data_IF_078891564821
#
_entry.id   IF_078891564821
#
_cell.length_a   1.000
_cell.length_b   1.000
_cell.length_c   1.000
_cell.angle_alpha   90.00
_cell.angle_beta   90.00
_cell.angle_gamma   90.00
#
_symmetry.space_group_name_H-M   'P 1'
#
loop_
_entity.id
_entity.type
_entity.pdbx_description
1 polymer ?
#
# COMPACT_ATOMS: atom_id res chain seq x y z
N UNK A 1 -2.78 6.94 -5.35
CA UNK A 1 -3.16 7.76 -6.52
C UNK A 1 -4.47 7.76 -6.81
N UNK A 2 -5.83 7.58 -5.97
CA UNK A 2 -7.08 7.89 -6.35
C UNK A 2 -7.69 7.83 -7.64
N UNK A 3 -6.66 6.99 -8.69
CA UNK A 3 -7.60 6.57 -9.90
C UNK A 3 -8.69 5.33 -9.63
N UNK A 4 -9.84 5.60 -9.00
CA UNK A 4 -10.43 4.38 -9.19
C UNK A 4 -11.48 4.48 -9.78
N UNK A 5 -11.70 5.44 -10.03
CA UNK A 5 -12.79 5.94 -11.72
C UNK A 5 -12.23 5.40 -13.02
N UNK A 6 -10.89 5.94 -13.31
CA UNK A 6 -10.16 5.25 -14.40
C UNK A 6 -10.02 3.77 -14.23
N UNK A 7 -9.67 2.87 -13.28
CA UNK A 7 -9.22 1.61 -12.96
C UNK A 7 -10.70 1.00 -13.42
N UNK A 8 -11.70 1.40 -12.49
CA UNK A 8 -13.13 0.56 -12.91
C UNK A 8 -13.47 0.95 -14.44
N UNK A 9 -13.04 1.89 -15.26
CA UNK A 9 -13.43 1.92 -17.11
C UNK A 9 -12.86 1.56 -17.87
N UNK A 10 -11.55 1.14 -17.17
CA UNK A 10 -10.33 0.57 -18.11
C UNK A 10 -10.34 -1.01 -17.59
N UNK A 11 -10.72 -1.69 -16.43
CA UNK A 11 -10.42 -2.76 -15.93
C UNK A 11 -11.14 -3.76 -16.55
N UNK A 12 -12.14 -4.29 -17.27
CA UNK A 12 -13.01 -5.00 -17.90
C UNK A 12 -13.28 -6.17 -16.59
N UNK A 13 -13.39 -5.67 -15.51
CA UNK A 13 -13.37 -6.38 -14.11
C UNK A 13 -15.76 -7.27 -15.12
N UNK A 14 -15.68 -8.67 -14.35
CA UNK A 14 -16.85 -9.33 -14.77
C UNK A 14 -17.57 -8.88 -13.91
N UNK A 15 -17.18 -8.59 -12.98
CA UNK A 15 -18.36 -7.60 -11.90
C UNK A 15 -18.47 -6.36 -11.94
N UNK A 16 -19.75 -5.53 -11.66
CA UNK A 16 -20.04 -4.22 -11.44
C UNK A 16 -19.04 -3.75 -10.02
N UNK A 17 -17.89 -3.64 -10.08
CA UNK A 17 -17.31 -3.62 -8.78
C UNK A 17 -17.31 -1.35 -8.69
N UNK A 18 -18.05 -0.92 -7.52
CA UNK A 18 -17.71 0.40 -7.58
C UNK A 18 -16.52 1.18 -6.35
N UNK A 19 -15.85 2.24 -5.91
CA UNK A 19 -14.91 2.77 -5.77
C UNK A 19 -14.52 2.19 -4.42
N UNK A 20 -15.62 2.03 -3.62
CA UNK A 20 -15.40 1.03 -2.42
C UNK A 20 -15.19 -0.22 -2.46
N UNK A 21 -15.77 -0.90 -3.46
CA UNK A 21 -14.90 -2.49 -3.58
C UNK A 21 -13.59 -2.52 -3.95
N UNK A 22 -13.22 -1.33 -4.80
CA UNK A 22 -11.84 -1.26 -5.46
C UNK A 22 -11.13 -1.25 -3.98
N UNK A 23 -11.46 -0.35 -3.64
CA UNK A 23 -10.56 0.44 -1.96
C UNK A 23 -10.43 -0.87 -1.38
N UNK A 24 -11.52 -1.70 -1.18
CA UNK A 24 -11.41 -2.71 -0.26
C UNK A 24 -10.51 -4.13 -0.70
N UNK A 25 -10.63 -4.71 -1.57
CA UNK A 25 -9.84 -5.31 -2.67
C UNK A 25 -8.40 -4.96 -2.35
N UNK A 26 -8.34 -3.52 -2.65
CA UNK A 26 -6.74 -3.24 -2.36
C UNK A 26 -6.05 -3.45 -1.46
N UNK A 27 -7.01 -2.62 -0.28
CA UNK A 27 -6.64 -3.30 1.38
C UNK A 27 -6.50 -4.41 1.36
N UNK A 28 -7.61 -5.36 1.00
CA UNK A 28 -6.92 -6.77 1.48
C UNK A 28 -6.12 -7.39 0.71
N UNK A 29 -5.38 -7.00 -0.51
CA UNK A 29 -4.47 -7.46 -0.84
C UNK A 29 -3.08 -6.82 -0.49
N UNK A 30 -2.95 -5.42 0.16
CA UNK A 30 -2.16 -4.98 0.99
C UNK A 30 -1.71 -5.36 2.47
N UNK A 31 -2.70 -6.03 3.33
CA UNK A 31 -3.03 -6.62 4.30
C UNK A 31 -2.29 -8.00 4.13
N UNK A 32 -2.75 -8.64 2.76
CA UNK A 32 -1.61 -9.96 3.37
C UNK A 32 -0.55 -10.07 2.56
N UNK A 33 -0.09 -8.77 2.02
CA UNK A 33 1.39 -8.81 1.23
C UNK A 33 1.99 -8.39 2.79
N UNK A 34 1.86 -7.78 3.90
CA UNK A 34 2.31 -6.98 5.40
C UNK A 34 2.63 -8.25 6.03
N UNK A 35 1.04 -8.82 6.06
CA UNK A 35 1.62 -10.34 6.96
C UNK A 35 2.44 -11.08 6.52
N UNK A 36 2.59 -11.32 5.36
CA UNK A 36 3.85 -12.38 4.61
C UNK A 36 4.85 -11.73 4.64
N UNK A 37 5.40 -10.19 4.57
CA UNK A 37 6.25 -9.35 4.33
C UNK A 37 7.51 -9.65 5.64
N UNK A 38 8.63 -9.98 5.54
CA UNK A 38 9.86 -10.38 6.27
C UNK A 38 11.19 -8.78 5.91
N UNK A 39 10.96 -8.19 4.87
CA UNK A 39 12.18 -7.43 4.91
C UNK A 39 11.83 -6.19 6.25
N UNK A 40 11.82 -4.91 5.45
CA UNK A 40 11.84 -3.51 6.26
C UNK A 40 10.61 -3.10 7.14
N UNK A 41 10.60 -3.18 8.39
CA UNK A 41 9.56 -2.90 9.06
C UNK A 41 9.23 -1.29 8.71
N UNK A 42 9.86 -0.37 8.37
CA UNK A 42 9.68 1.00 8.00
C UNK A 42 8.69 0.81 7.12
N UNK A 43 8.62 -0.25 6.07
CA UNK A 43 7.96 -0.35 5.26
C UNK A 43 6.59 -0.88 5.48
N UNK A 44 6.52 -2.14 6.31
CA UNK A 44 5.41 -2.40 7.13
C UNK A 44 4.33 -1.00 7.82
N UNK A 45 5.18 -0.30 8.64
CA UNK A 45 4.44 0.65 9.10
C UNK A 45 3.91 2.16 8.06
N UNK A 46 4.19 1.94 7.31
CA UNK A 46 4.07 2.67 5.79
C UNK A 46 3.05 2.49 5.21
N UNK A 47 2.98 1.08 5.13
CA UNK A 47 1.79 0.20 4.28
C UNK A 47 0.53 0.06 5.23
N UNK A 48 1.06 0.04 6.76
CA UNK A 48 -0.34 0.01 7.75
C UNK A 48 -0.64 1.43 8.04
N UNK A 49 -0.31 2.29 7.73
CA UNK A 49 -0.55 3.22 7.96
C UNK A 49 -1.42 4.10 6.71
N UNK A 50 -1.18 3.96 5.46
CA UNK A 50 -1.38 4.03 4.23
C UNK A 50 -2.96 3.28 4.12
N UNK A 51 -2.90 2.24 4.80
CA UNK A 51 -4.02 1.24 4.40
C UNK A 51 -5.55 1.59 5.41
N UNK A 52 -4.85 2.20 6.85
CA UNK A 52 -5.99 2.59 7.70
C UNK A 52 -6.50 3.50 7.31
N UNK A 53 -7.57 3.10 7.16
CA UNK A 53 -8.77 4.33 6.92
C UNK A 53 -9.27 5.72 7.98
N UNK A 54 -8.87 6.77 6.74
CA UNK A 54 -9.02 8.12 7.57
C UNK A 54 -9.82 8.40 8.20
N UNK A 55 -9.91 9.18 9.15
CA UNK A 55 -11.46 9.75 10.16
C UNK A 55 -11.65 10.87 9.36
N UNK A 56 -11.55 11.75 8.20
CA UNK A 56 -11.50 12.54 7.23
C UNK A 56 -11.11 13.62 6.14
N UNK A 57 -11.25 11.68 5.25
CA UNK A 57 -10.23 11.87 3.87
C UNK A 57 -9.27 12.79 3.69
N UNK A 58 -9.14 13.56 4.69
CA UNK A 58 -7.76 14.03 4.81
C UNK A 58 -6.58 13.49 4.08
N UNK A 59 -5.65 13.80 3.37
CA UNK A 59 -4.59 12.53 3.02
C UNK A 59 -3.65 13.23 4.35
N UNK A 60 -3.47 12.46 5.20
CA UNK A 60 -2.61 12.47 6.55
C UNK A 60 -1.34 12.42 5.56
N UNK A 61 0.21 13.12 5.90
CA UNK A 61 1.53 13.15 5.34
C UNK A 61 2.12 12.01 6.27
N UNK A 62 1.86 10.25 5.76
CA UNK A 62 2.19 9.33 6.31
C UNK A 62 3.61 9.45 6.54
N UNK A 63 4.05 8.99 7.92
CA UNK A 63 5.27 8.79 8.29
C UNK A 63 6.05 7.61 7.73
N UNK A 64 7.49 7.68 7.84
CA UNK A 64 8.34 6.91 7.17
C UNK A 64 8.58 6.70 5.65
N UNK A 65 7.87 7.52 4.98
CA UNK A 65 8.04 7.95 3.36
C UNK A 65 9.41 8.02 3.06
N UNK A 66 10.09 9.08 4.12
CA UNK A 66 11.37 9.71 3.83
C UNK A 66 12.38 8.72 3.97
N UNK A 67 13.13 8.67 3.07
CA UNK A 67 15.03 7.62 2.95
C UNK A 67 14.86 6.62 2.22
N UNK A 68 14.43 6.91 1.14
CA UNK A 68 14.56 5.96 -0.35
C UNK A 68 16.32 6.31 -1.33
N UNK A 69 16.65 7.43 -0.63
CA UNK A 69 17.75 7.77 -0.99
C UNK A 69 19.10 7.14 -1.24
N UNK A 70 19.06 5.97 -0.56
CA UNK A 70 19.95 4.97 -0.17
C UNK A 70 19.88 3.73 -1.33
N UNK A 71 20.48 3.29 -2.19
CA UNK A 71 20.17 2.19 -2.56
C UNK A 71 19.46 0.88 -2.19
N UNK A 72 18.50 0.29 -2.45
CA UNK A 72 17.83 -0.64 -1.64
C UNK A 72 19.21 -1.68 -1.57
N UNK A 73 19.62 -2.45 -0.59
CA UNK A 73 20.55 -3.82 -1.09
C UNK A 73 19.91 -4.75 -1.08
N UNK A 74 20.27 -4.66 -2.16
CA UNK A 74 20.46 -6.56 -2.99
C UNK A 74 21.18 -7.20 -2.37
N UNK A 75 20.41 -8.27 -1.32
CA UNK A 75 21.33 -9.54 -1.25
C UNK A 75 21.98 -9.37 -0.18
N UNK A 76 21.61 -8.55 0.97
CA UNK A 76 22.60 -8.47 2.48
C UNK A 76 22.05 -8.77 3.25
N UNK A 77 21.68 -9.94 4.02
CA UNK A 77 20.81 -10.02 5.22
C UNK A 77 21.93 -9.18 6.55
N UNK A 78 21.21 -8.02 6.64
CA UNK A 78 21.84 -7.23 7.35
C UNK A 78 21.06 -7.56 9.03
N UNK A 79 21.76 -6.93 10.45
CA UNK A 79 21.92 -7.54 11.11
C UNK A 79 20.47 -6.05 11.72
N UNK A 80 19.49 -7.04 12.47
CA UNK A 80 18.32 -6.26 13.29
C UNK A 80 18.40 -5.43 14.00
N UNK A 81 18.30 -4.09 13.95
CA UNK A 81 18.16 -3.22 14.76
C UNK A 81 16.58 -3.35 15.55
N UNK A 82 16.56 -3.95 16.73
CA UNK A 82 15.28 -4.21 17.75
C UNK A 82 14.28 -2.85 17.97
N UNK A 83 13.54 -2.26 17.24
CA UNK A 83 12.72 -1.86 17.69
C UNK A 83 11.39 -2.94 16.84
N UNK A 84 10.55 -3.50 17.87
CA UNK A 84 9.45 -3.96 17.65
C UNK A 84 8.52 -3.05 17.90
N UNK A 85 7.45 -1.95 17.27
CA UNK A 85 6.31 -2.08 17.60
C UNK A 85 5.59 -2.84 17.40
N UNK A 86 5.36 -3.48 18.67
CA UNK A 86 4.62 -4.62 18.93
C UNK A 86 3.45 -4.34 17.95
N UNK A 87 3.12 -5.61 17.88
CA UNK A 87 1.70 -6.13 17.24
C UNK A 87 0.05 -5.83 17.81
N UNK A 88 -0.27 -5.10 18.79
CA UNK A 88 -1.11 -4.71 19.62
C UNK A 88 -2.29 -4.20 18.39
N UNK A 89 -1.54 -3.42 17.72
CA UNK A 89 -2.72 -2.61 16.89
C UNK A 89 -3.79 -3.74 15.86
N UNK A 90 -3.03 -4.79 15.96
CA UNK A 90 -3.41 -5.65 15.19
C UNK A 90 -4.73 -6.55 15.96
N UNK A 91 -5.39 -6.37 16.73
CA UNK A 91 -6.14 -6.85 18.05
C UNK A 91 -7.31 -5.79 17.94
N UNK A 92 -7.01 -4.49 17.46
CA UNK A 92 -8.36 -3.66 18.08
C UNK A 92 -8.49 -2.98 16.68
N UNK A 93 -8.37 -3.64 15.30
CA UNK A 93 -8.48 -2.74 14.15
C UNK A 93 -9.80 -3.67 13.68
N UNK A 94 -11.03 -3.10 13.85
CA UNK A 94 -11.89 -3.29 13.47
C UNK A 94 -12.46 -3.54 12.07
N UNK A 95 -11.61 -2.65 11.16
CA UNK A 95 -12.12 -1.72 9.78
C UNK A 95 -11.34 -3.31 8.82
N UNK A 96 -10.37 -3.96 9.76
CA UNK A 96 -9.72 -5.18 8.96
C UNK A 96 -10.77 -6.27 8.87
N UNK A 97 -11.87 -6.70 9.35
CA UNK A 97 -12.85 -7.63 9.14
C UNK A 97 -13.46 -6.70 8.11
N UNK A 98 -13.51 -5.78 7.35
CA UNK A 98 -13.94 -5.16 6.45
C UNK A 98 -13.15 -5.76 5.24
N UNK A 99 -11.90 -5.62 5.58
CA UNK A 99 -10.85 -6.01 4.35
C UNK A 99 -10.13 -7.32 4.70
N UNK A 100 -10.94 -8.10 5.49
CA UNK A 100 -10.11 -9.24 5.40
C UNK A 100 -9.32 -10.41 4.51
N UNK A 101 -8.16 -10.44 3.86
CA UNK A 101 -7.81 -11.04 2.75
C UNK A 101 -8.31 -12.53 2.56
N UNK A 102 -8.32 -13.53 3.82
CA UNK A 102 -8.92 -14.95 4.05
C UNK A 102 -10.57 -15.00 3.45
N UNK A 103 -11.55 -13.47 3.24
CA UNK A 103 -12.74 -13.40 2.64
C UNK A 103 -12.78 -13.46 0.98
N UNK A 104 -11.84 -11.91 1.39
CA UNK A 104 -11.91 -11.18 -0.08
C UNK A 104 -10.81 -12.44 -1.48
N UNK A 105 -9.49 -13.21 -0.72
CA UNK A 105 -8.60 -14.07 -1.70
C UNK A 105 -9.43 -15.32 -1.61
N UNK A 106 -10.42 -15.69 -2.44
CA UNK A 106 -10.88 -17.16 -2.50
C UNK A 106 -9.65 -18.15 -3.33
N UNK A 107 -8.83 -18.02 -4.09
CA UNK A 107 -7.96 -18.46 -4.91
C UNK A 107 -6.55 -18.76 -4.22
N UNK A 108 -6.58 -20.17 -3.93
CA UNK A 108 -5.18 -20.22 -3.09
C UNK A 108 -3.97 -20.28 -3.82
N UNK A 109 -3.74 -20.07 -5.41
CA UNK A 109 -3.18 -20.37 -5.99
C UNK A 109 -2.54 -18.75 -6.17
N UNK A 110 -3.46 -17.98 -6.19
CA UNK A 110 -3.52 -16.62 -6.03
C UNK A 110 -2.90 -16.10 -5.16
N UNK A 111 -3.02 -16.35 -3.72
CA UNK A 111 -2.34 -16.41 -2.56
C UNK A 111 -1.28 -16.62 -2.56
N UNK A 112 -0.56 -18.00 -2.90
CA UNK A 112 0.67 -18.50 -2.95
C UNK A 112 1.56 -17.32 -4.06
N UNK A 113 0.95 -16.87 -5.32
CA UNK A 113 1.22 -15.76 -5.95
C UNK A 113 1.93 -14.69 -5.23
N UNK A 114 0.84 -13.69 -4.54
CA UNK A 114 0.81 -13.00 -3.79
C UNK A 114 2.06 -13.16 -2.48
N UNK A 115 1.81 -13.63 -1.99
CA UNK A 115 2.97 -13.97 -1.09
C UNK A 115 4.24 -14.17 -1.91
N UNK A 116 4.42 -14.85 -2.52
CA UNK A 116 6.31 -14.96 -3.30
C UNK A 116 6.42 -13.36 -4.00
N UNK A 117 5.17 -12.78 -3.97
CA UNK A 117 5.91 -11.13 -4.86
C UNK A 117 5.08 -9.86 -3.57
N UNK A 118 4.54 -10.46 -2.39
CA UNK A 118 4.32 -9.43 -1.50
C UNK A 118 5.77 -8.09 -1.45
N UNK A 119 6.90 -8.73 -1.70
CA UNK A 119 8.32 -7.56 -1.24
C UNK A 119 8.59 -6.53 -2.77
N UNK A 120 7.40 -6.93 -3.95
CA UNK A 120 7.89 -6.83 -4.70
C UNK A 120 7.08 -5.99 -4.86
N UNK A 121 5.38 -6.13 -4.18
CA UNK A 121 4.05 -4.97 -4.50
C UNK A 121 4.46 -3.96 -3.23
N UNK A 122 4.86 -3.98 -2.38
CA UNK A 122 4.75 -3.42 -1.20
C UNK A 122 5.99 -2.32 -1.64
N UNK A 123 7.03 -2.74 -1.98
CA UNK A 123 8.30 -1.89 -2.81
C UNK A 123 7.68 -1.05 -3.72
N UNK A 124 7.05 -1.25 -4.64
CA UNK A 124 6.65 -0.31 -5.87
C UNK A 124 5.16 0.15 -4.85
N UNK A 125 4.52 0.21 -4.42
CA UNK A 125 3.44 0.96 -3.83
C UNK A 125 4.62 2.24 -2.57
N UNK A 126 5.41 2.13 -1.99
CA UNK A 126 6.23 2.65 -1.22
C UNK A 126 7.06 3.99 -2.38
N UNK A 127 7.74 2.98 -3.30
CA UNK A 127 8.21 4.03 -4.13
C UNK A 127 7.56 4.66 -4.94
N UNK A 128 6.24 4.02 -5.75
CA UNK A 128 5.48 5.22 -6.27
C UNK A 128 4.86 6.19 -5.52
N UNK A 129 4.79 6.02 -3.84
CA UNK A 129 4.33 7.14 -2.51
C UNK A 129 5.13 7.49 -3.19
N UNK A 130 6.63 7.69 -2.63
CA UNK A 130 7.92 8.67 -2.77
C UNK A 130 7.99 9.54 -4.23
N UNK A 131 7.88 8.83 -5.05
CA UNK A 131 7.57 9.64 -6.28
C UNK A 131 6.55 10.21 -6.37
N UNK A 132 5.34 10.29 -5.71
CA UNK A 132 4.52 11.27 -5.49
C UNK A 132 4.21 12.54 -4.78
N UNK A 133 4.67 12.45 -3.05
CA UNK A 133 4.83 12.72 -2.45
C UNK A 133 6.32 13.57 -2.12
N UNK A 134 7.82 13.17 -2.46
CA UNK A 134 8.77 13.92 -2.50
C UNK A 134 9.34 14.24 -3.76
N UNK A 135 8.62 13.50 -4.53
CA UNK A 135 9.84 14.08 -5.98
C UNK A 135 8.78 14.88 -6.71
N UNK A 136 7.95 14.84 -7.19
CA UNK A 136 6.75 15.46 -7.52
C UNK A 136 5.78 17.11 -6.58
N UNK A 137 5.92 16.46 -5.13
CA UNK A 137 5.27 17.25 -4.02
C UNK A 137 4.29 17.98 -4.71
N UNK A 138 4.27 19.48 -4.64
CA UNK A 138 2.79 20.19 -5.29
C UNK A 138 2.82 20.49 -6.44
N UNK A 139 4.27 19.61 -7.45
CA UNK A 139 3.51 19.61 -8.36
C UNK A 139 2.66 18.61 -8.96
N UNK A 140 2.58 17.05 -8.24
CA UNK A 140 2.10 16.08 -8.19
C UNK A 140 0.39 16.81 -8.96
N UNK A 141 -0.53 17.61 -7.55
CA UNK A 141 -1.82 17.52 -7.81
C UNK A 141 -2.12 18.55 -9.07
N UNK A 142 -1.38 19.50 -9.66
CA UNK A 142 -0.94 20.08 -10.87
C UNK A 142 -0.69 19.09 -11.92
N UNK A 143 0.06 18.49 -11.92
CA UNK A 143 0.16 17.20 -13.58
C UNK A 143 -1.13 16.75 -13.08
N UNK A 144 -1.36 16.55 -12.04
CA UNK A 144 -2.79 15.45 -12.35
C UNK A 144 -3.72 16.10 -12.97
N UNK A 145 -4.41 17.51 -12.99
CA UNK A 145 -5.04 18.06 -13.15
C UNK A 145 -4.97 18.86 -14.62
N UNK A 146 -3.76 17.81 -15.50
CA UNK A 146 -3.30 18.14 -16.56
C UNK A 146 -2.53 19.69 -17.26
N UNK A 147 -2.18 20.62 -16.10
CA UNK A 147 -1.51 21.64 -15.88
C UNK A 147 -0.24 21.53 -16.39
N UNK A 148 -0.11 22.29 -17.76
CA UNK A 148 1.30 22.29 -18.68
C UNK A 148 2.24 22.49 -17.85
N UNK A 149 3.40 22.50 -18.11
CA UNK A 149 4.74 22.65 -17.53
C UNK A 149 4.86 23.74 -18.14
N UNK A 150 5.58 24.80 -17.07
CA UNK A 150 6.15 25.69 -17.29
C UNK A 150 7.58 26.04 -17.85
#
# INVERSE_FOLDING_TARGET
WGRWKDILTHGRFKWHLNEKDMEMICRALLVYCVKHYKGDEKIKSFIWELITPSKDGQAQTLQNHSGLSAPVPRGRKGKKTKNQLLLPELKNADWLATCNPEVVLHDDGYKKHLKQHCNKVLLRVRMLYYLKAEILGEAADKAFEGTPAR
#
